data_IF_438834289284
#
_entry.id   IF_438834289284
#
_cell.length_a   1.000
_cell.length_b   1.000
_cell.length_c   1.000
_cell.angle_alpha   90.00
_cell.angle_beta   90.00
_cell.angle_gamma   90.00
#
_symmetry.space_group_name_H-M   'P 1'
#
loop_
_entity.id
_entity.type
_entity.pdbx_description
1 polymer ?
#
# COMPACT_ATOMS: atom_id res chain seq x y z
N UNK A 1 -0.98 19.95 -3.78
CA UNK A 1 -1.39 21.57 -3.72
C UNK A 1 -2.03 21.84 -2.40
N UNK A 2 -2.94 21.25 -1.88
CA UNK A 2 -3.48 21.65 -0.56
C UNK A 2 -2.16 21.19 0.85
N UNK A 3 -1.55 20.31 0.79
CA UNK A 3 -0.42 19.84 1.75
C UNK A 3 0.73 21.06 1.28
N UNK A 4 1.11 21.41 -0.15
CA UNK A 4 2.54 22.00 0.41
C UNK A 4 1.90 24.07 0.82
N UNK A 5 0.69 23.97 0.13
CA UNK A 5 -0.39 25.55 0.78
C UNK A 5 -0.42 25.54 2.15
N UNK A 6 -0.81 24.23 3.19
CA UNK A 6 -0.24 24.32 4.42
C UNK A 6 1.09 24.91 5.13
N UNK A 7 2.13 23.98 4.99
CA UNK A 7 3.59 24.12 4.97
C UNK A 7 3.61 25.22 5.24
N UNK A 8 3.60 26.15 3.78
CA UNK A 8 3.96 27.26 3.29
C UNK A 8 2.97 28.47 4.52
N UNK A 9 2.14 28.28 5.13
CA UNK A 9 1.30 29.27 6.01
C UNK A 9 1.62 28.78 7.36
N UNK A 10 3.06 27.63 7.65
CA UNK A 10 2.91 27.09 8.93
C UNK A 10 2.03 26.31 9.71
N UNK A 11 0.80 25.87 9.11
CA UNK A 11 -0.36 24.93 9.80
C UNK A 11 0.73 23.75 9.93
N UNK A 12 0.98 23.46 10.65
CA UNK A 12 1.86 22.20 11.22
C UNK A 12 0.88 21.25 11.47
N UNK A 13 0.42 21.74 12.30
CA UNK A 13 -0.85 20.45 12.44
C UNK A 13 -1.57 19.68 11.45
N UNK A 14 -2.42 20.82 10.66
CA UNK A 14 -3.40 20.44 9.63
C UNK A 14 -2.31 20.06 8.34
N UNK A 15 -1.23 20.44 8.24
CA UNK A 15 -0.31 19.74 7.43
C UNK A 15 -0.19 18.01 7.46
N UNK A 16 0.23 18.06 8.60
CA UNK A 16 0.23 16.52 9.24
C UNK A 16 -0.85 15.92 8.87
N UNK A 17 -1.95 16.07 9.24
CA UNK A 17 -3.15 15.21 8.99
C UNK A 17 -3.45 14.74 7.27
N UNK A 18 -3.23 16.27 6.50
CA UNK A 18 -3.55 15.88 4.88
C UNK A 18 -2.18 15.57 4.16
N UNK A 19 -1.19 15.37 4.50
CA UNK A 19 -0.03 14.71 4.27
C UNK A 19 0.13 13.12 4.53
N UNK A 20 -0.44 12.58 5.55
CA UNK A 20 -0.67 11.46 5.64
C UNK A 20 -2.11 10.50 4.82
N UNK A 21 -2.94 11.94 4.92
CA UNK A 21 -4.28 11.65 3.96
C UNK A 21 -3.86 11.64 2.23
N UNK A 22 -3.10 12.66 1.35
CA UNK A 22 -2.19 12.56 0.25
C UNK A 22 -2.03 11.07 -0.26
N UNK A 23 -1.11 10.10 0.26
CA UNK A 23 -0.79 9.26 0.03
C UNK A 23 -1.80 8.01 0.00
N UNK A 24 -2.42 7.89 0.94
CA UNK A 24 -3.72 7.26 1.13
C UNK A 24 -4.94 7.44 -0.51
N UNK A 25 -4.98 8.50 -0.95
CA UNK A 25 -5.25 8.96 -2.27
C UNK A 25 -5.06 8.64 -3.47
N UNK A 26 -3.44 8.50 -3.86
CA UNK A 26 -2.77 8.13 -4.53
C UNK A 26 -2.97 6.85 -5.06
N UNK A 27 -2.77 5.89 -3.43
CA UNK A 27 -3.08 4.24 -3.83
C UNK A 27 -3.98 3.68 -3.72
N UNK A 28 -5.21 4.43 -3.17
CA UNK A 28 -6.66 4.16 -2.82
C UNK A 28 -6.44 3.37 -1.94
N UNK A 29 -6.06 3.12 -0.87
CA UNK A 29 -5.59 2.51 0.34
C UNK A 29 -5.96 2.69 1.82
N UNK A 30 -5.95 2.12 2.52
CA UNK A 30 -6.00 2.37 4.17
C UNK A 30 -4.93 2.69 4.55
N UNK A 31 -4.74 3.59 5.78
CA UNK A 31 -3.29 3.51 6.51
C UNK A 31 -2.54 2.22 6.50
N UNK A 32 -2.62 1.76 7.01
CA UNK A 32 -2.41 0.01 7.24
C UNK A 32 -1.76 -0.40 6.08
N UNK A 33 -1.85 -0.06 5.04
CA UNK A 33 -1.51 -0.38 3.43
C UNK A 33 -0.58 0.48 2.89
N UNK A 34 -0.51 1.17 3.09
CA UNK A 34 0.51 2.56 2.69
C UNK A 34 2.38 2.28 2.80
N UNK A 35 2.62 1.68 3.87
CA UNK A 35 3.83 0.78 3.66
C UNK A 35 4.11 -0.25 2.42
N UNK A 36 3.59 -1.09 2.45
CA UNK A 36 3.94 -2.04 1.65
C UNK A 36 3.16 -1.67 0.10
N UNK A 37 2.10 -0.61 -0.43
CA UNK A 37 2.25 0.30 -1.84
C UNK A 37 3.26 0.80 -2.23
N UNK A 38 4.69 1.90 -1.43
CA UNK A 38 5.33 2.30 -1.63
C UNK A 38 6.49 1.15 -2.54
N UNK A 39 6.51 0.04 -2.41
CA UNK A 39 7.61 -0.91 -3.52
C UNK A 39 6.81 -0.91 -4.91
N UNK A 40 7.63 -0.73 -5.50
CA UNK A 40 6.74 -1.11 -7.16
C UNK A 40 7.03 -2.37 -7.37
N UNK A 41 5.45 -2.33 -8.23
CA UNK A 41 5.02 -3.67 -8.39
C UNK A 41 3.50 -4.11 -7.44
N UNK A 42 4.16 -3.23 -6.08
CA UNK A 42 2.86 -3.92 -5.54
C UNK A 42 2.06 -2.72 -5.43
N UNK A 43 0.64 -3.05 -5.92
CA UNK A 43 -0.28 -2.83 -6.10
C UNK A 43 -1.07 -2.81 -5.10
N UNK A 44 -2.58 -1.63 -4.95
CA UNK A 44 -3.44 -2.05 -4.04
C UNK A 44 -3.81 -3.33 -3.77
N UNK A 45 -4.51 -4.31 -4.44
CA UNK A 45 -4.65 -5.55 -4.86
C UNK A 45 -3.93 -6.73 -4.42
N UNK A 46 -2.50 -6.18 -4.24
CA UNK A 46 -1.51 -7.06 -3.58
C UNK A 46 -1.24 -6.90 -2.31
N UNK A 47 -0.97 -5.61 -1.89
CA UNK A 47 -1.13 -5.14 -0.36
C UNK A 47 -2.03 -5.37 0.25
N UNK A 48 -3.30 -5.85 0.27
CA UNK A 48 -4.33 -6.31 0.43
C UNK A 48 -4.21 -7.95 0.90
N UNK A 49 -3.92 -8.55 0.05
CA UNK A 49 -3.56 -9.90 0.40
C UNK A 49 -2.36 -10.56 0.82
N UNK A 50 -0.96 -9.42 1.02
CA UNK A 50 0.08 -9.54 2.11
C UNK A 50 -0.55 -9.24 3.51
N UNK A 51 -1.74 -8.11 3.12
CA UNK A 51 -1.71 -7.86 4.85
C UNK A 51 -2.88 -8.61 5.74
N UNK A 52 -3.88 -9.66 4.14
CA UNK A 52 -4.57 -10.70 5.12
C UNK A 52 -3.79 -11.53 5.77
N UNK A 53 -2.49 -12.13 4.94
CA UNK A 53 -1.31 -12.71 5.31
C UNK A 53 -0.57 -12.57 6.47
N UNK A 54 -1.02 -11.39 7.36
CA UNK A 54 -0.50 -10.48 8.05
C UNK A 54 0.91 -10.10 8.20
N UNK A 55 1.35 -9.78 6.80
CA UNK A 55 2.48 -9.02 6.43
C UNK A 55 2.03 -7.14 6.23
N UNK A 56 2.84 -6.94 7.10
CA UNK A 56 1.95 -5.60 6.93
C UNK A 56 2.89 -4.59 6.79
N UNK A 57 3.98 -4.74 6.82
CA UNK A 57 5.32 -3.82 7.15
C UNK A 57 6.53 -4.50 5.90
N UNK A 58 7.26 -3.70 4.99
CA UNK A 58 8.51 -3.95 4.14
C UNK A 58 9.28 -4.91 4.91
N UNK A 59 9.44 -4.56 6.38
CA UNK A 59 10.72 -5.05 7.21
C UNK A 59 10.13 -6.92 7.52
N UNK A 60 9.00 -7.13 7.59
CA UNK A 60 8.09 -8.56 7.62
C UNK A 60 8.49 -8.96 6.12
N UNK A 61 8.02 -8.63 5.38
CA UNK A 61 8.19 -8.71 3.98
C UNK A 61 9.82 -9.18 2.79
N UNK A 62 10.42 -8.37 3.70
CA UNK A 62 11.83 -8.63 3.57
C UNK A 62 12.54 -9.70 3.94
N UNK A 63 11.52 -10.27 5.74
CA UNK A 63 12.32 -11.50 6.33
C UNK A 63 11.56 -12.70 5.70
N UNK A 64 10.38 -12.87 4.97
CA UNK A 64 9.39 -13.81 4.48
C UNK A 64 10.05 -14.64 3.19
N UNK A 65 10.29 -16.06 3.60
CA UNK A 65 10.37 -16.89 2.08
C UNK A 65 9.97 -16.03 0.93
N UNK A 66 10.89 -16.27 0.34
CA UNK A 66 9.90 -16.30 -1.26
C UNK A 66 9.16 -17.15 -1.92
N UNK A 67 9.16 -18.41 -1.67
CA UNK A 67 7.81 -19.17 -1.56
C UNK A 67 6.52 -18.76 -0.71
N UNK A 68 6.22 -18.04 0.35
CA UNK A 68 5.08 -17.44 0.68
C UNK A 68 4.59 -16.49 -0.19
N UNK A 69 5.87 -15.49 -0.35
CA UNK A 69 5.43 -14.54 -1.07
C UNK A 69 4.77 -15.23 -2.76
N UNK A 70 5.35 -15.83 -3.05
CA UNK A 70 4.57 -16.15 -4.57
C UNK A 70 3.36 -16.99 -4.12
N UNK A 71 3.29 -17.72 -2.89
CA UNK A 71 1.77 -18.30 -2.69
C UNK A 71 0.65 -17.02 -2.54
N UNK A 72 0.80 -16.37 -2.07
CA UNK A 72 0.11 -15.01 -1.62
C UNK A 72 -0.17 -14.28 -2.80
N UNK A 73 1.14 -13.40 -3.74
CA UNK A 73 0.88 -12.81 -5.00
C UNK A 73 -0.17 -13.95 -5.87
N UNK A 74 0.29 -15.25 -5.95
CA UNK A 74 -1.15 -16.26 -6.99
C UNK A 74 -2.51 -16.21 -6.51
N UNK A 75 -2.71 -16.21 -4.79
CA UNK A 75 -4.02 -16.06 -4.63
C UNK A 75 -4.67 -14.30 -4.91
N UNK A 76 -3.51 -13.26 -5.24
CA UNK A 76 -4.17 -12.39 -5.79
C UNK A 76 -4.17 -11.62 -6.91
N UNK A 77 -4.30 -12.81 -8.30
CA UNK A 77 -4.39 -12.83 -9.31
C UNK A 77 -6.38 -12.98 -9.53
N UNK A 78 -7.06 -12.32 -10.61
CA UNK A 78 -8.30 -12.63 -10.55
C UNK A 78 -8.20 -14.19 -11.09
N UNK A 79 -8.75 -14.54 -11.10
CA UNK A 79 -9.63 -15.75 -11.63
C UNK A 79 -9.68 -15.51 -13.59
N UNK A 80 -9.28 -15.70 -14.52
CA UNK A 80 -9.55 -15.56 -15.73
C UNK A 80 -9.78 -17.00 -16.06
N UNK A 81 -11.52 -17.32 -16.68
CA UNK A 81 -11.88 -18.18 -17.01
C UNK A 81 -12.02 -17.88 -18.97
N UNK A 82 -10.46 -18.05 -19.38
CA UNK A 82 -10.56 -17.95 -20.81
C UNK A 82 -11.05 -19.18 -21.19
N UNK A 83 -12.33 -19.45 -21.42
CA UNK A 83 -13.09 -20.43 -22.35
C UNK A 83 -12.44 -20.29 -23.66
N UNK A 84 -11.01 -20.81 -24.31
CA UNK A 84 -11.29 -21.13 -25.65
C UNK A 84 -11.67 -22.06 -26.17
#
# INVERSE_FOLDING_TARGET
>A
MVVKFCECLGWVYFHSILDGFSERLAFGVRKELTELVKLDGLDAKRARAFHRAQICTIAKLANTPVEQIAKILRSAVPFIETFV
#
